data_IF_684407524999
#
_entry.id   IF_684407524999
#
_cell.length_a   1.000
_cell.length_b   1.000
_cell.length_c   1.000
_cell.angle_alpha   90.00
_cell.angle_beta   90.00
_cell.angle_gamma   90.00
#
_symmetry.space_group_name_H-M   'P 1'
#
loop_
_entity.id
_entity.type
_entity.pdbx_description
1 polymer ?
#
# COMPACT_ATOMS: atom_id res chain seq x y z
N UNK A 1 17.41 50.69 26.97
CA UNK A 1 18.26 50.49 25.31
C UNK A 1 17.29 49.15 24.68
N UNK A 2 16.75 50.02 23.66
CA UNK A 2 15.87 48.46 22.80
C UNK A 2 16.95 48.33 22.20
N UNK A 3 16.98 47.17 21.50
CA UNK A 3 17.67 46.78 20.66
C UNK A 3 16.85 45.77 19.36
N UNK A 4 16.54 45.85 18.29
CA UNK A 4 15.67 45.67 17.32
C UNK A 4 15.70 43.89 17.05
N UNK A 5 14.07 43.66 16.93
CA UNK A 5 13.95 42.30 16.58
C UNK A 5 14.17 42.00 15.09
N UNK A 6 15.16 41.69 14.24
CA UNK A 6 15.16 41.75 13.02
C UNK A 6 13.97 40.04 12.21
N UNK A 7 12.56 40.58 12.10
CA UNK A 7 12.16 39.21 11.68
C UNK A 7 12.45 39.20 10.22
N UNK A 8 13.52 38.21 9.60
CA UNK A 8 13.50 37.83 8.42
C UNK A 8 12.33 37.45 7.98
N UNK A 9 11.94 37.01 6.78
CA UNK A 9 10.39 36.89 6.12
C UNK A 9 10.83 34.98 5.79
N UNK A 10 9.87 34.12 5.96
CA UNK A 10 10.06 32.92 6.04
C UNK A 10 10.04 32.45 4.42
N UNK A 11 11.71 32.47 4.34
CA UNK A 11 11.78 31.15 3.03
C UNK A 11 11.38 30.32 3.69
N UNK A 12 10.31 29.27 3.12
CA UNK A 12 10.19 28.20 3.55
C UNK A 12 11.35 27.29 3.18
N UNK A 13 12.49 26.92 3.99
CA UNK A 13 13.44 26.02 4.40
C UNK A 13 12.70 24.90 3.09
N UNK A 14 13.08 24.34 2.08
CA UNK A 14 13.00 23.62 1.55
C UNK A 14 13.66 22.36 1.68
N UNK A 15 13.98 21.97 2.93
CA UNK A 15 14.61 20.89 3.57
C UNK A 15 15.31 20.19 2.81
N UNK A 16 16.40 20.09 2.37
CA UNK A 16 17.07 18.88 2.00
C UNK A 16 16.76 17.59 2.42
N UNK A 17 16.34 17.31 3.59
CA UNK A 17 15.45 15.93 4.24
C UNK A 17 14.16 15.92 3.01
N UNK A 18 13.52 17.03 3.12
CA UNK A 18 12.19 16.53 1.33
C UNK A 18 12.27 16.20 0.33
N UNK A 19 13.49 16.80 -0.33
CA UNK A 19 13.85 16.10 -1.27
C UNK A 19 14.06 14.48 -1.21
N UNK A 20 15.29 14.20 -0.61
CA UNK A 20 15.13 12.99 -0.47
C UNK A 20 14.48 11.83 -0.02
N UNK A 21 13.37 12.23 0.72
CA UNK A 21 12.16 11.60 1.28
C UNK A 21 11.58 11.79 -0.36
N UNK A 22 11.17 12.50 -0.90
CA UNK A 22 10.40 12.52 -2.43
C UNK A 22 11.14 11.67 -3.27
N UNK A 23 12.49 11.49 -3.42
CA UNK A 23 13.39 10.83 -4.17
C UNK A 23 13.05 9.38 -3.78
N UNK A 24 12.84 9.14 -2.17
CA UNK A 24 12.99 7.25 -2.31
C UNK A 24 11.51 7.18 -2.35
N UNK A 25 10.43 7.66 -2.29
CA UNK A 25 9.19 7.46 -2.55
C UNK A 25 8.71 7.34 -3.88
N UNK A 26 9.51 8.39 -4.74
CA UNK A 26 9.20 8.31 -5.95
C UNK A 26 9.59 6.59 -6.65
N UNK A 27 10.72 6.27 -6.32
CA UNK A 27 11.30 4.70 -6.56
C UNK A 27 10.31 4.12 -6.10
N UNK A 28 9.63 4.00 -5.18
CA UNK A 28 8.14 3.02 -4.95
C UNK A 28 7.45 3.46 -5.90
N UNK A 29 7.26 4.59 -6.07
CA UNK A 29 6.39 4.72 -7.16
C UNK A 29 6.32 4.71 -8.81
N UNK A 30 7.81 4.13 -9.10
CA UNK A 30 8.07 4.06 -10.22
C UNK A 30 8.19 2.75 -10.57
N UNK A 31 8.52 1.77 -9.32
CA UNK A 31 8.29 0.19 -9.06
C UNK A 31 6.86 -0.07 -9.36
N UNK A 32 6.04 0.25 -8.46
CA UNK A 32 4.60 0.04 -8.42
C UNK A 32 3.84 0.41 -9.45
N UNK A 33 4.21 1.72 -9.62
CA UNK A 33 3.80 2.23 -11.48
C UNK A 33 3.96 1.03 -12.47
N UNK A 34 5.24 0.56 -12.72
CA UNK A 34 5.70 -0.82 -13.36
C UNK A 34 5.07 -1.74 -13.31
N UNK A 35 4.81 -2.64 -12.30
CA UNK A 35 4.31 -3.71 -11.60
C UNK A 35 3.01 -3.30 -12.28
N UNK A 36 2.06 -2.04 -12.21
CA UNK A 36 0.36 -1.70 -12.64
C UNK A 36 0.19 -1.88 -14.11
N UNK A 37 1.02 -1.45 -14.87
CA UNK A 37 1.67 -1.20 -16.53
C UNK A 37 1.67 -2.59 -16.34
N UNK A 38 2.40 -3.97 -16.37
CA UNK A 38 2.66 -5.20 -16.41
C UNK A 38 1.25 -5.62 -16.41
N UNK A 39 0.88 -6.09 -15.13
CA UNK A 39 -0.72 -6.27 -14.59
C UNK A 39 -1.66 -6.19 -15.52
N UNK A 40 -1.85 -4.81 -16.21
CA UNK A 40 -2.77 -4.22 -16.92
C UNK A 40 -2.50 -4.67 -18.65
N UNK A 41 -1.17 -4.95 -18.66
CA UNK A 41 -1.12 -5.76 -20.58
C UNK A 41 -1.25 -6.82 -19.80
N UNK A 42 -1.07 -8.07 -18.59
CA UNK A 42 -1.28 -8.95 -18.75
C UNK A 42 -3.20 -9.41 -18.88
N UNK A 43 -3.87 -8.43 -18.12
CA UNK A 43 -4.83 -8.34 -17.81
C UNK A 43 -5.25 -7.95 -19.76
N UNK A 44 -5.03 -6.93 -20.12
CA UNK A 44 -5.62 -6.78 -21.34
C UNK A 44 -6.10 -8.11 -22.45
N UNK A 45 -4.76 -8.53 -22.07
CA UNK A 45 -4.04 -9.79 -23.45
C UNK A 45 -5.35 -11.40 -22.92
N UNK A 46 -5.50 -11.19 -21.12
CA UNK A 46 -6.36 -12.44 -21.19
C UNK A 46 -7.07 -12.94 -21.67
N UNK A 47 -8.09 -12.34 -22.16
CA UNK A 47 -9.38 -13.02 -22.89
C UNK A 47 -9.28 -13.51 -24.53
N UNK A 48 -8.06 -13.23 -24.85
CA UNK A 48 -7.32 -13.71 -26.38
C UNK A 48 -6.60 -15.19 -25.89
N UNK A 49 -6.20 -14.90 -24.95
CA UNK A 49 -5.02 -15.81 -24.30
C UNK A 49 -6.10 -17.24 -23.74
N UNK A 50 -6.93 -16.76 -23.18
CA UNK A 50 -7.57 -17.64 -22.75
C UNK A 50 -8.43 -18.56 -24.05
N UNK A 51 -8.81 -18.44 -24.79
CA UNK A 51 -9.52 -18.66 -26.29
C UNK A 51 -8.54 -19.77 -26.72
N UNK A 52 -7.11 -19.57 -26.47
CA UNK A 52 -6.10 -20.92 -27.17
C UNK A 52 -6.02 -21.78 -26.75
N UNK A 53 -6.63 -22.04 -25.66
CA UNK A 53 -6.78 -23.61 -25.19
C UNK A 53 -5.78 -24.13 -24.67
N UNK A 54 -5.15 -25.21 -23.94
CA UNK A 54 -3.88 -25.73 -23.56
C UNK A 54 -3.19 -25.06 -22.43
N UNK A 55 -1.87 -25.61 -22.03
CA UNK A 55 -0.94 -25.15 -21.38
C UNK A 55 -0.53 -23.76 -21.00
N UNK A 56 -0.34 -23.27 -22.55
CA UNK A 56 0.18 -21.90 -22.52
C UNK A 56 -0.95 -21.03 -22.20
N UNK A 57 -2.05 -20.85 -22.35
CA UNK A 57 -3.58 -20.53 -22.19
C UNK A 57 -3.82 -20.31 -20.61
N UNK A 58 -3.61 -21.43 -19.78
CA UNK A 58 -3.87 -21.55 -18.44
C UNK A 58 -2.80 -20.99 -17.66
N UNK A 59 -1.42 -21.15 -17.84
CA UNK A 59 -0.26 -20.14 -17.68
C UNK A 59 -0.44 -18.85 -17.68
N UNK A 60 -1.05 -17.92 -18.72
CA UNK A 60 -1.55 -16.92 -19.08
C UNK A 60 -2.47 -16.25 -18.17
N UNK A 61 -3.81 -17.31 -17.77
CA UNK A 61 -4.57 -16.75 -17.11
C UNK A 61 -3.75 -16.60 -15.63
N UNK A 62 -3.24 -17.45 -15.24
CA UNK A 62 -2.59 -17.87 -14.08
C UNK A 62 -1.58 -16.56 -13.82
N UNK A 63 -0.79 -16.27 -14.80
CA UNK A 63 -0.05 -14.94 -14.52
C UNK A 63 -0.95 -13.39 -14.49
N UNK A 64 -2.24 -13.63 -15.34
CA UNK A 64 -3.22 -12.37 -14.89
C UNK A 64 -3.80 -12.48 -13.44
N UNK A 65 -4.09 -13.56 -13.27
CA UNK A 65 -4.68 -13.61 -11.50
C UNK A 65 -3.95 -13.23 -10.78
N UNK A 66 -2.10 -13.86 -10.63
CA UNK A 66 -0.97 -13.40 -9.84
C UNK A 66 -0.85 -11.88 -10.23
N UNK A 67 -1.26 -11.16 -11.06
CA UNK A 67 -0.53 -9.98 -11.39
C UNK A 67 -1.81 -8.95 -10.51
N UNK A 68 -2.87 -9.09 -10.75
CA UNK A 68 -4.38 -8.71 -10.13
C UNK A 68 -3.97 -8.46 -8.89
N UNK A 69 -3.45 -10.12 -8.01
CA UNK A 69 -3.39 -10.09 -6.38
C UNK A 69 -2.05 -9.15 -5.89
N UNK A 70 -1.08 -8.85 -7.15
CA UNK A 70 0.25 -8.05 -6.52
C UNK A 70 -0.42 -6.53 -6.66
N UNK A 71 -1.39 -5.91 -7.80
CA UNK A 71 -2.40 -4.84 -7.46
C UNK A 71 -3.67 -4.88 -6.69
N UNK A 72 -3.44 -5.96 -5.64
CA UNK A 72 -4.23 -5.38 -4.58
C UNK A 72 -3.49 -5.21 -3.27
N UNK A 73 -1.98 -6.23 -3.08
CA UNK A 73 -1.34 -6.10 -2.41
C UNK A 73 -0.39 -4.48 -2.53
N UNK A 74 0.04 -3.36 -3.64
CA UNK A 74 0.11 -2.65 -3.91
C UNK A 74 -1.15 -1.24 -3.39
N UNK A 75 -2.17 -1.58 -4.16
CA UNK A 75 -3.58 -0.47 -3.33
C UNK A 75 -3.62 -0.56 -2.09
N UNK A 76 -3.11 -1.66 -1.07
CA UNK A 76 -3.25 -1.93 0.28
C UNK A 76 -2.28 -0.97 1.03
N UNK A 77 -1.06 -1.39 0.56
CA UNK A 77 0.01 -0.43 1.24
C UNK A 77 0.10 0.97 1.07
N UNK A 78 -0.37 1.51 -0.35
CA UNK A 78 -0.60 2.79 -0.96
C UNK A 78 -1.96 3.06 -0.24
N UNK A 79 -2.67 2.80 0.42
CA UNK A 79 -3.76 3.06 1.51
C UNK A 79 -3.25 3.48 2.72
N UNK A 80 -2.58 2.62 3.24
CA UNK A 80 -1.57 2.63 4.52
C UNK A 80 -0.81 4.06 4.20
N UNK A 81 -0.41 4.78 3.47
CA UNK A 81 0.63 5.69 3.24
C UNK A 81 -0.82 6.86 3.24
N UNK A 82 -1.95 7.10 2.25
CA UNK A 82 -2.70 7.61 2.13
C UNK A 82 -3.17 8.28 3.24
N UNK A 83 -3.36 7.29 4.18
CA UNK A 83 -3.94 7.44 5.98
C UNK A 83 -3.22 8.26 6.42
N UNK A 84 -1.41 7.45 6.38
CA UNK A 84 -0.44 8.03 7.08
C UNK A 84 -0.48 9.79 6.40
N UNK A 85 -0.62 10.12 5.36
CA UNK A 85 -0.27 11.21 4.98
C UNK A 85 -1.34 12.02 5.09
N UNK A 86 -2.72 11.90 4.63
CA UNK A 86 -3.92 12.15 5.70
C UNK A 86 -3.85 12.84 7.33
N UNK A 87 -3.05 11.99 7.98
CA UNK A 87 -3.49 12.44 9.64
C UNK A 87 -1.70 13.30 10.01
N UNK A 88 -1.26 13.73 8.80
CA UNK A 88 -0.08 14.40 8.95
C UNK A 88 1.43 13.24 9.68
N UNK A 89 1.33 11.71 9.75
CA UNK A 89 2.03 10.81 10.37
C UNK A 89 3.44 11.08 9.81
N UNK A 90 4.58 10.68 11.07
CA UNK A 90 5.68 10.94 10.71
C UNK A 90 6.07 9.50 10.35
N UNK A 91 6.38 9.04 8.49
CA UNK A 91 6.79 8.32 8.29
C UNK A 91 8.17 8.05 7.77
N UNK A 92 8.86 7.25 7.47
CA UNK A 92 10.22 6.46 6.60
C UNK A 92 9.71 5.70 5.91
N UNK A 93 10.59 5.82 4.49
CA UNK A 93 10.42 4.93 3.47
C UNK A 93 11.26 3.93 3.66
N UNK A 94 10.91 2.65 2.99
CA UNK A 94 11.11 1.37 3.43
C UNK A 94 12.59 0.86 3.33
N UNK A 95 13.63 0.60 3.60
CA UNK A 95 14.99 0.69 3.63
C UNK A 95 15.08 -0.09 1.84
N UNK A 96 14.24 -0.91 1.43
CA UNK A 96 14.66 -1.94 0.38
C UNK A 96 13.40 -2.04 -0.41
N UNK A 97 13.55 -2.10 -1.96
CA UNK A 97 12.35 -1.86 -2.70
C UNK A 97 11.82 -3.60 -2.44
N UNK A 98 12.47 -4.14 -1.95
CA UNK A 98 12.11 -5.28 -2.11
C UNK A 98 10.96 -5.81 -0.77
N UNK A 99 11.29 -4.57 -0.11
CA UNK A 99 10.05 -4.94 1.09
C UNK A 99 8.34 -4.84 0.60
N UNK A 100 8.14 -6.23 1.02
CA UNK A 100 6.82 -5.83 0.87
C UNK A 100 5.99 -4.52 1.43
N UNK A 101 6.49 -3.72 1.98
CA UNK A 101 6.04 -2.58 2.94
C UNK A 101 6.76 -1.39 2.30
N UNK A 102 6.41 -0.24 1.69
CA UNK A 102 6.70 0.56 1.52
C UNK A 102 6.95 1.72 2.05
N UNK A 103 6.69 2.05 3.77
CA UNK A 103 7.12 2.79 4.87
C UNK A 103 7.21 1.97 6.26
N UNK A 104 7.60 2.95 7.15
CA UNK A 104 7.68 2.75 8.54
C UNK A 104 7.57 3.75 8.71
N UNK A 105 6.57 2.80 10.43
CA UNK A 105 5.87 4.01 11.25
C UNK A 105 6.28 4.27 12.66
N UNK A 106 6.81 6.06 12.62
CA UNK A 106 7.66 5.82 13.75
C UNK A 106 6.79 6.16 15.25
N UNK A 107 6.60 4.90 15.67
CA UNK A 107 4.95 5.08 17.09
C UNK A 107 5.65 5.65 18.04
N UNK A 108 7.15 6.23 18.21
CA UNK A 108 7.51 7.63 18.92
C UNK A 108 7.37 8.79 18.66
N UNK A 109 7.22 9.24 17.34
CA UNK A 109 6.80 10.44 16.74
C UNK A 109 5.21 10.70 16.40
N UNK A 110 4.50 9.56 16.43
CA UNK A 110 3.34 9.33 15.74
C UNK A 110 1.63 8.90 17.29
N UNK A 111 0.60 9.78 17.02
CA UNK A 111 0.04 9.50 18.27
C UNK A 111 -1.01 8.10 17.86
N UNK A 112 -1.86 7.69 18.54
CA UNK A 112 -2.85 6.46 18.56
C UNK A 112 -4.01 7.24 17.64
N UNK A 113 -4.06 8.04 16.92
CA UNK A 113 -5.08 8.71 15.96
C UNK A 113 -4.43 8.43 14.56
N UNK A 114 -3.17 9.13 14.57
CA UNK A 114 -2.82 8.58 13.64
C UNK A 114 -2.00 7.24 13.34
N UNK A 115 -1.68 6.52 14.26
CA UNK A 115 -1.87 4.92 13.71
C UNK A 115 -3.28 4.11 13.20
N UNK A 116 -4.24 4.82 13.63
CA UNK A 116 -5.58 4.24 13.48
C UNK A 116 -5.96 4.58 12.16
N UNK A 117 -5.91 6.22 11.75
CA UNK A 117 -5.60 6.63 10.29
C UNK A 117 -5.15 5.50 9.49
N UNK A 118 -3.88 5.37 9.26
CA UNK A 118 -2.83 5.04 8.79
C UNK A 118 -3.45 3.36 8.69
N UNK A 119 -3.65 2.86 9.63
CA UNK A 119 -4.17 1.18 9.49
C UNK A 119 -5.65 1.77 8.66
N UNK A 120 -6.77 2.32 8.80
CA UNK A 120 -8.22 2.06 8.04
C UNK A 120 -7.88 2.42 6.65
N UNK A 121 -6.68 3.20 6.38
CA UNK A 121 -6.21 3.80 5.01
C UNK A 121 -6.09 2.17 4.02
N UNK A 122 -5.62 1.44 4.79
CA UNK A 122 -4.87 0.14 3.86
C UNK A 122 -6.29 -0.49 4.14
N UNK A 123 -7.10 -0.85 4.92
CA UNK A 123 -8.66 -1.63 4.97
C UNK A 123 -9.80 -0.85 4.06
N UNK A 124 -9.60 0.56 4.00
CA UNK A 124 -10.53 1.20 3.40
C UNK A 124 -9.70 0.88 1.49
N UNK A 125 -8.76 1.06 1.34
CA UNK A 125 -8.58 0.80 -0.08
C UNK A 125 -8.54 -0.97 -0.32
N UNK A 126 -7.76 -1.92 0.59
CA UNK A 126 -8.37 -3.38 0.20
C UNK A 126 -10.30 -3.87 0.14
N UNK A 127 -10.83 -3.38 0.92
CA UNK A 127 -12.10 -3.12 1.23
C UNK A 127 -12.43 -2.83 -0.77
N UNK A 128 -12.09 -1.63 -1.11
CA UNK A 128 -12.35 -0.85 -2.39
C UNK A 128 -11.86 -1.65 -3.49
N UNK A 129 -10.68 -2.57 -3.18
CA UNK A 129 -10.29 -3.15 -4.57
C UNK A 129 -10.97 -4.53 -4.69
N UNK A 130 -11.01 -5.31 -3.06
CA UNK A 130 -12.04 -6.40 -3.07
C UNK A 130 -13.52 -5.99 -3.72
N UNK A 131 -14.21 -4.58 -3.52
CA UNK A 131 -15.23 -4.55 -4.25
C UNK A 131 -15.25 -4.22 -5.40
N UNK A 132 -14.41 -3.80 -6.37
CA UNK A 132 -14.28 -3.76 -7.96
C UNK A 132 -13.79 -4.84 -8.70
N UNK A 133 -13.10 -5.91 -7.39
CA UNK A 133 -12.91 -7.14 -8.18
C UNK A 133 -14.03 -7.93 -7.87
N UNK A 134 -14.60 -8.13 -7.10
CA UNK A 134 -16.16 -8.83 -7.27
C UNK A 134 -16.92 -8.54 -8.34
N UNK A 135 -16.99 -7.53 -9.03
CA UNK A 135 -18.18 -6.40 -9.97
C UNK A 135 -16.74 -6.69 -11.58
N UNK A 136 -15.77 -6.72 -11.48
CA UNK A 136 -15.27 -6.86 -12.50
C UNK A 136 -14.28 -8.55 -12.92
N UNK A 137 -14.01 -8.90 -12.10
CA UNK A 137 -13.24 -10.10 -12.45
C UNK A 137 -14.28 -11.48 -13.15
N UNK A 138 -13.32 -12.10 -14.35
CA UNK A 138 -14.23 -12.78 -14.78
C UNK A 138 -13.91 -14.45 -13.94
N UNK A 139 -15.08 -14.22 -13.17
CA UNK A 139 -14.93 -15.44 -12.32
C UNK A 139 -15.22 -16.87 -12.82
N UNK A 140 -15.53 -17.09 -13.74
CA UNK A 140 -15.74 -17.86 -14.41
C UNK A 140 -14.08 -18.73 -14.64
N UNK A 141 -13.30 -17.86 -15.44
CA UNK A 141 -11.90 -18.12 -15.82
C UNK A 141 -11.21 -18.30 -14.62
N UNK A 142 -10.01 -19.21 -14.85
CA UNK A 142 -9.06 -19.38 -14.23
C UNK A 142 -8.26 -18.11 -13.26
N UNK A 143 -8.19 -16.99 -14.47
CA UNK A 143 -7.37 -15.69 -13.95
C UNK A 143 -7.95 -15.04 -12.67
N UNK A 144 -9.80 -15.05 -13.24
CA UNK A 144 -10.48 -14.75 -12.00
C UNK A 144 -10.49 -15.36 -10.84
N UNK A 145 -10.46 -16.54 -10.82
CA UNK A 145 -10.11 -17.18 -9.36
C UNK A 145 -9.16 -17.14 -8.43
N UNK A 146 -7.63 -17.23 -9.21
CA UNK A 146 -6.47 -17.19 -8.95
C UNK A 146 -6.74 -15.73 -8.53
N UNK A 147 -7.12 -14.61 -9.15
CA UNK A 147 -7.17 -13.05 -8.39
C UNK A 147 -8.20 -12.99 -7.32
N UNK A 148 -8.99 -13.65 -7.16
CA UNK A 148 -10.09 -13.64 -6.33
C UNK A 148 -9.74 -14.12 -5.15
N UNK A 149 -8.69 -15.46 -4.96
CA UNK A 149 -7.76 -16.42 -4.05
C UNK A 149 -7.19 -15.90 -3.73
N UNK A 150 -6.05 -15.22 -4.51
CA UNK A 150 -4.75 -13.94 -3.63
C UNK A 150 -5.70 -12.66 -2.39
N UNK A 151 -6.98 -12.45 -3.24
CA UNK A 151 -7.13 -11.46 -2.33
C UNK A 151 -7.98 -11.58 -1.33
N UNK A 152 -8.74 -12.68 -1.16
CA UNK A 152 -9.31 -13.59 0.06
C UNK A 152 -8.01 -13.64 0.65
N UNK A 153 -6.78 -14.63 0.84
CA UNK A 153 -5.95 -14.44 1.60
C UNK A 153 -5.18 -13.37 2.00
N UNK A 154 -5.26 -12.36 1.23
CA UNK A 154 -4.70 -11.00 2.14
C UNK A 154 -5.57 -10.47 3.15
N UNK A 155 -6.49 -10.19 2.70
CA UNK A 155 -7.75 -10.15 3.17
C UNK A 155 -7.80 -10.96 5.15
N UNK A 156 -7.49 -12.46 4.85
CA UNK A 156 -7.38 -13.15 5.78
C UNK A 156 -6.17 -12.91 6.59
N UNK A 157 -4.75 -12.89 5.83
CA UNK A 157 -3.83 -11.77 6.32
C UNK A 157 -3.66 -10.78 7.02
N UNK A 158 -4.79 -9.80 6.75
CA UNK A 158 -5.02 -8.29 7.43
C UNK A 158 -6.03 -8.61 8.54
N UNK A 159 -6.82 -10.04 8.43
CA UNK A 159 -7.66 -10.21 9.61
C UNK A 159 -7.15 -10.45 10.56
N UNK A 160 -6.14 -11.62 10.54
CA UNK A 160 -5.41 -12.11 11.55
C UNK A 160 -3.76 -11.79 11.95
N UNK A 161 -3.26 -10.32 10.96
CA UNK A 161 -1.94 -10.33 11.31
C UNK A 161 -2.14 -8.54 11.96
N UNK A 162 -3.70 -8.08 11.22
CA UNK A 162 -3.29 -6.44 11.47
C UNK A 162 -4.32 -6.18 12.70
N UNK A 163 -5.55 -6.55 12.24
CA UNK A 163 -6.58 -6.07 12.84
C UNK A 163 -6.77 -6.17 14.22
N UNK A 164 -6.13 -7.71 14.83
CA UNK A 164 -5.54 -7.27 16.60
C UNK A 164 -5.14 -6.16 16.72
N UNK A 165 -4.50 -5.91 16.48
CA UNK A 165 -3.31 -4.96 17.09
C UNK A 165 -4.26 -3.44 16.77
N UNK A 166 -4.61 -3.38 15.93
CA UNK A 166 -5.73 -2.03 15.54
C UNK A 166 -6.75 -1.93 16.54
N UNK A 167 -7.28 -3.05 17.02
CA UNK A 167 -8.71 -3.16 17.83
C UNK A 167 -8.03 -3.09 19.14
N UNK A 168 -6.89 -3.53 19.59
CA UNK A 168 -6.46 -3.07 20.37
C UNK A 168 -5.72 -1.85 20.76
N UNK A 169 -5.16 -1.08 19.76
CA UNK A 169 -5.03 0.04 20.29
C UNK A 169 -6.31 1.32 19.71
N UNK A 170 -7.33 0.84 19.43
CA UNK A 170 -9.12 1.33 19.00
C UNK A 170 -8.77 1.36 20.86
N UNK A 171 -9.07 0.68 21.52
CA UNK A 171 -9.58 0.33 22.84
C UNK A 171 -8.33 0.55 23.71
N UNK A 172 -7.60 1.69 23.38
CA UNK A 172 -6.75 2.39 24.29
C UNK A 172 -5.54 1.98 24.84
N UNK A 173 -5.22 0.84 23.91
CA UNK A 173 -4.10 -0.39 24.06
C UNK A 173 -3.10 0.56 23.66
N UNK A 174 -1.71 0.12 24.22
CA UNK A 174 -0.39 0.81 23.49
C UNK A 174 -0.32 0.65 22.13
N UNK A 175 0.85 1.66 21.13
CA UNK A 175 0.69 1.18 19.61
C UNK A 175 1.77 0.66 19.85
N UNK A 176 1.83 -0.45 18.66
CA UNK A 176 2.63 -1.48 18.63
C UNK A 176 4.41 -1.18 18.19
N UNK A 177 5.17 -2.46 18.70
CA UNK A 177 6.21 -2.14 18.31
C UNK A 177 6.80 -3.56 17.39
N UNK A 178 8.04 -3.27 16.63
CA UNK A 178 8.71 -4.46 16.06
C UNK A 178 9.06 -3.33 14.98
N UNK A 179 9.79 -4.60 13.93
CA UNK A 179 10.86 -3.83 12.48
C UNK A 179 10.04 -2.41 12.17
N UNK A 180 8.89 -2.92 11.21
CA UNK A 180 8.13 -1.90 10.97
C UNK A 180 8.12 -0.73 11.60
N UNK A 181 7.36 -0.97 13.06
CA UNK A 181 7.37 0.02 13.98
C UNK A 181 8.62 0.50 14.47
N UNK A 182 9.15 1.10 13.86
CA UNK A 182 10.63 2.36 14.47
C UNK A 182 11.10 3.40 13.32
N UNK A 183 12.07 4.39 13.94
CA UNK A 183 13.21 5.19 13.30
C UNK A 183 13.76 4.36 12.45
#
# INVERSE_FOLDING_TARGET
FFCPRTSRPGLVAFSIENVFAAAVFARFAARDGALLVVAALLWQAEPEWRSLAGAGAAAWEVAAGLAAGVVAAIAHEWGHLAGAALSRSRVAAARSLASPFIFRFDTKANSRRQFLAMSYGGFVASAAVLAAYLVWLPLGALSGKVALGLVGAGLLATITLEVPAVWRVHRGGPLPTGAIYGP
#
